data_IF_092936843410
#
_entry.id   IF_092936843410
#
_cell.length_a   1.000
_cell.length_b   1.000
_cell.length_c   1.000
_cell.angle_alpha   90.00
_cell.angle_beta   90.00
_cell.angle_gamma   90.00
#
_symmetry.space_group_name_H-M   'P 1'
#
loop_
_entity.id
_entity.type
_entity.pdbx_description
1 polymer ?
#
# COMPACT_ATOMS: atom_id res chain seq x y z
N UNK A 1 -4.88 -41.45 27.61
CA UNK A 1 -3.66 -40.97 27.28
C UNK A 1 -3.87 -40.05 25.68
N UNK A 2 -4.84 -39.38 25.32
CA UNK A 2 -5.04 -38.75 24.33
C UNK A 2 -4.05 -37.53 24.21
N UNK A 3 -3.37 -37.73 23.14
CA UNK A 3 -2.36 -36.61 22.41
C UNK A 3 -2.84 -35.62 21.81
N UNK A 4 -2.93 -34.35 22.47
CA UNK A 4 -3.40 -33.11 21.65
C UNK A 4 -2.62 -32.52 20.64
N UNK A 5 -3.02 -32.99 19.12
CA UNK A 5 -2.20 -32.39 18.35
C UNK A 5 -2.37 -30.68 18.27
N UNK A 6 -1.18 -29.98 18.62
CA UNK A 6 -1.00 -29.21 18.12
C UNK A 6 -1.40 -28.51 16.96
N UNK A 7 -1.86 -27.86 16.66
CA UNK A 7 -2.37 -27.30 15.07
C UNK A 7 -1.12 -25.97 15.25
N UNK A 8 -0.15 -25.98 14.67
CA UNK A 8 0.45 -25.22 14.83
C UNK A 8 -0.15 -23.99 13.93
N UNK A 9 -0.02 -22.77 14.91
CA UNK A 9 -0.37 -21.46 14.01
C UNK A 9 0.95 -21.25 13.46
N UNK A 10 0.90 -21.08 12.23
CA UNK A 10 2.00 -20.40 11.25
C UNK A 10 1.61 -19.14 11.62
N UNK A 11 2.62 -18.37 12.70
CA UNK A 11 2.28 -16.80 12.62
C UNK A 11 3.25 -16.16 11.19
N UNK A 12 1.71 -15.51 10.50
CA UNK A 12 2.28 -15.16 9.01
C UNK A 12 3.37 -13.84 8.83
N UNK A 13 3.46 -13.09 10.31
CA UNK A 13 4.50 -12.28 10.60
C UNK A 13 5.58 -12.89 11.61
N UNK A 14 6.98 -12.92 10.91
CA UNK A 14 7.95 -12.98 11.15
C UNK A 14 9.47 -12.50 11.79
N UNK A 15 10.03 -12.13 12.92
CA UNK A 15 11.18 -11.65 13.01
C UNK A 15 12.24 -11.90 12.37
N UNK A 16 13.13 -11.39 11.86
CA UNK A 16 14.30 -11.80 10.81
C UNK A 16 15.46 -11.30 11.55
N UNK A 17 16.71 -11.69 11.00
CA UNK A 17 17.72 -10.80 11.19
C UNK A 17 17.80 -10.02 10.02
N UNK A 18 17.88 -8.80 9.96
CA UNK A 18 18.84 -8.26 9.01
C UNK A 18 19.92 -8.42 8.21
N UNK A 19 20.85 -9.08 9.14
CA UNK A 19 21.97 -9.95 8.25
C UNK A 19 21.81 -10.94 7.31
N UNK A 20 20.59 -11.46 7.34
CA UNK A 20 19.99 -12.83 6.86
C UNK A 20 19.45 -12.13 5.26
N UNK A 21 19.49 -10.58 5.14
CA UNK A 21 18.30 -10.15 4.42
C UNK A 21 19.29 -9.25 3.20
N UNK A 22 18.60 -9.00 2.31
CA UNK A 22 19.32 -7.76 1.27
C UNK A 22 19.52 -6.67 1.67
N UNK A 23 18.76 -6.01 2.70
CA UNK A 23 18.82 -5.07 3.69
C UNK A 23 19.82 -4.60 4.49
N UNK A 24 20.78 -5.63 4.95
CA UNK A 24 21.34 -5.91 5.96
C UNK A 24 22.31 -3.99 5.94
N UNK A 25 22.56 -3.69 4.72
CA UNK A 25 23.43 -2.34 5.26
C UNK A 25 23.06 -1.21 5.57
N UNK A 26 21.46 -1.24 4.02
CA UNK A 26 20.47 -0.41 4.41
C UNK A 26 19.55 -0.01 6.67
N UNK A 27 19.63 -1.35 6.73
CA UNK A 27 19.03 -1.07 7.92
C UNK A 27 19.87 -0.88 9.15
N UNK A 28 20.71 -1.14 9.44
CA UNK A 28 21.79 -1.04 9.96
C UNK A 28 22.12 0.98 9.66
N UNK A 29 22.31 1.56 8.26
CA UNK A 29 22.14 2.90 8.49
C UNK A 29 21.53 3.69 8.90
N UNK A 30 19.91 3.07 8.71
CA UNK A 30 18.95 3.87 8.76
C UNK A 30 17.90 3.58 9.63
N UNK A 31 18.03 2.57 10.58
CA UNK A 31 17.26 2.16 11.68
C UNK A 31 17.07 3.34 12.50
N UNK A 32 18.09 3.66 12.84
CA UNK A 32 18.20 5.00 14.00
C UNK A 32 18.16 6.30 13.40
N UNK A 33 17.56 6.68 12.09
CA UNK A 33 17.60 7.89 11.48
C UNK A 33 16.74 8.36 12.02
N UNK A 34 16.33 9.61 12.44
CA UNK A 34 15.58 10.72 12.89
C UNK A 34 14.69 10.87 12.14
N UNK A 35 14.71 11.09 10.77
CA UNK A 35 13.95 10.96 9.05
C UNK A 35 14.20 10.38 8.69
N UNK A 36 13.99 8.62 8.23
CA UNK A 36 14.34 7.38 7.76
C UNK A 36 13.55 7.67 6.35
N UNK A 37 12.72 8.34 6.22
CA UNK A 37 11.40 8.19 5.29
C UNK A 37 11.90 9.56 4.07
N UNK A 38 12.12 8.57 2.57
CA UNK A 38 12.01 9.18 1.71
C UNK A 38 10.58 9.15 0.75
N UNK A 39 10.43 10.46 0.22
CA UNK A 39 8.98 10.53 -0.92
C UNK A 39 9.96 10.65 -2.38
N UNK A 40 9.24 9.80 -3.16
CA UNK A 40 9.34 9.80 -4.30
C UNK A 40 7.82 9.99 -5.29
N UNK A 41 7.65 11.18 -6.09
CA UNK A 41 6.34 11.45 -6.98
C UNK A 41 6.55 11.51 -8.35
N UNK A 42 5.89 10.39 -8.70
CA UNK A 42 5.60 9.89 -10.59
C UNK A 42 4.47 10.74 -11.24
N UNK A 43 4.40 10.89 -11.59
CA UNK A 43 3.00 11.45 -12.86
C UNK A 43 3.05 10.33 -13.58
N UNK A 44 1.27 9.38 -13.41
CA UNK A 44 1.16 8.40 -14.00
C UNK A 44 0.54 8.57 -15.11
N UNK A 45 0.17 8.47 -16.40
CA UNK A 45 -0.99 7.76 -17.59
C UNK A 45 -1.48 6.90 -16.74
N UNK A 46 -2.74 7.33 -16.47
CA UNK A 46 -3.91 6.30 -16.68
C UNK A 46 -5.41 6.62 -17.24
N UNK A 47 -4.86 6.82 -18.26
CA UNK A 47 -5.34 6.81 -19.17
C UNK A 47 -6.73 5.27 -19.22
N UNK A 48 -5.34 4.31 -19.31
CA UNK A 48 -6.17 2.83 -19.32
C UNK A 48 -7.00 2.37 -18.45
N UNK A 49 -6.40 2.33 -17.25
CA UNK A 49 -7.40 2.27 -15.73
C UNK A 49 -8.86 3.13 -16.21
N UNK A 50 -8.82 4.59 -16.46
CA UNK A 50 -9.99 5.37 -16.32
C UNK A 50 -10.72 4.70 -17.61
N UNK A 51 -10.40 4.51 -18.61
CA UNK A 51 -11.45 3.32 -19.88
C UNK A 51 -11.89 2.29 -18.97
N UNK A 52 -11.01 1.04 -18.49
CA UNK A 52 -11.46 -0.08 -17.81
C UNK A 52 -12.50 0.17 -17.06
N UNK A 53 -12.33 1.38 -15.98
CA UNK A 53 -12.94 1.74 -15.39
C UNK A 53 -14.23 1.83 -15.29
N UNK A 54 -14.39 3.07 -16.63
CA UNK A 54 -15.86 3.68 -17.42
C UNK A 54 -16.77 2.66 -18.58
N UNK A 55 -15.74 1.51 -18.83
CA UNK A 55 -16.55 0.37 -19.38
C UNK A 55 -17.30 -0.56 -18.62
N UNK A 56 -16.49 -0.80 -17.44
CA UNK A 56 -16.73 -2.54 -16.50
C UNK A 56 -17.64 -2.20 -15.41
N UNK A 57 -17.94 -0.44 -15.03
CA UNK A 57 -18.04 -0.47 -14.06
C UNK A 57 -17.69 0.24 -12.55
N UNK A 58 -16.35 -0.27 -12.75
CA UNK A 58 -15.19 -0.39 -11.59
C UNK A 58 -14.73 1.09 -10.66
N UNK A 59 -14.57 1.26 -9.75
CA UNK A 59 -14.56 2.40 -8.61
C UNK A 59 -12.80 2.77 -9.23
N UNK A 60 -12.29 3.67 -9.51
CA UNK A 60 -10.81 3.76 -9.86
C UNK A 60 -10.49 3.44 -9.30
N UNK A 61 -10.62 4.38 -7.45
CA UNK A 61 -9.36 3.82 -6.48
C UNK A 61 -9.38 2.37 -6.28
N UNK A 62 -10.73 1.71 -6.26
CA UNK A 62 -10.50 0.31 -6.34
C UNK A 62 -9.46 -0.42 -7.09
N UNK A 63 -9.61 -0.54 -8.45
CA UNK A 63 -8.62 -0.55 -9.36
C UNK A 63 -7.33 -0.41 -9.53
N UNK A 64 -7.04 1.00 -8.86
CA UNK A 64 -5.75 1.79 -8.60
C UNK A 64 -5.41 1.23 -7.21
N UNK A 65 -5.95 0.61 -6.21
CA UNK A 65 -5.25 0.11 -4.76
C UNK A 65 -4.55 -1.33 -5.48
N UNK A 66 -5.69 -2.37 -5.99
CA UNK A 66 -5.38 -3.37 -6.43
C UNK A 66 -4.27 -3.11 -7.60
N UNK A 67 -4.22 -2.63 -8.45
CA UNK A 67 -2.80 -2.50 -9.64
C UNK A 67 -1.46 -2.12 -8.29
N UNK A 68 -1.98 -1.36 -6.90
CA UNK A 68 -0.66 -1.01 -6.23
C UNK A 68 -0.30 -2.11 -5.75
N UNK A 69 -1.30 -3.18 -5.04
CA UNK A 69 -0.84 -4.43 -4.36
C UNK A 69 0.32 -4.94 -6.00
N UNK A 70 -0.37 -5.39 -6.83
CA UNK A 70 0.12 -6.39 -7.17
C UNK A 70 1.62 -5.90 -8.01
N UNK A 71 1.60 -4.35 -8.10
CA UNK A 71 3.34 -3.60 -8.15
C UNK A 71 3.71 -4.27 -7.25
N UNK A 72 3.40 -4.47 -6.03
CA UNK A 72 3.89 -4.80 -4.57
C UNK A 72 4.48 -6.56 -4.62
N UNK A 73 3.35 -7.11 -4.91
CA UNK A 73 3.72 -8.86 -5.63
C UNK A 73 5.07 -8.81 -5.85
N UNK A 74 5.63 -8.25 -6.90
CA UNK A 74 6.83 -8.38 -7.98
C UNK A 74 8.09 -8.01 -6.61
N UNK A 75 8.13 -7.41 -6.13
CA UNK A 75 9.19 -6.87 -5.12
C UNK A 75 9.30 -7.73 -3.64
N UNK A 76 10.12 -8.55 -3.30
CA UNK A 76 10.18 -8.71 -2.27
C UNK A 76 10.80 -7.99 -0.54
N UNK A 77 11.13 -6.79 -1.14
CA UNK A 77 11.63 -5.97 -0.39
C UNK A 77 9.96 -5.64 0.52
N UNK A 78 8.77 -5.32 -0.26
CA UNK A 78 7.48 -5.03 0.40
C UNK A 78 6.59 -5.97 1.13
N UNK A 79 7.75 -7.38 1.61
CA UNK A 79 7.54 -8.12 2.60
C UNK A 79 8.19 -8.15 3.91
N UNK A 80 9.15 -6.86 3.72
CA UNK A 80 10.16 -6.60 4.98
C UNK A 80 9.49 -4.90 5.60
N UNK A 81 9.04 -5.09 6.82
CA UNK A 81 9.26 -3.97 7.73
C UNK A 81 10.18 -3.85 8.88
N UNK A 82 10.40 -2.06 8.79
CA UNK A 82 11.34 -2.45 10.21
C UNK A 82 10.24 -1.74 11.53
N UNK A 83 10.51 -2.24 12.33
CA UNK A 83 9.63 -1.56 13.57
C UNK A 83 10.19 -1.54 14.51
N UNK A 84 10.25 -0.59 14.99
CA UNK A 84 11.00 -0.14 16.19
C UNK A 84 13.33 -0.64 15.97
N UNK A 85 13.63 -1.20 16.76
CA UNK A 85 15.01 -1.64 16.13
C UNK A 85 15.09 -3.06 15.40
N UNK A 86 14.15 -3.97 15.08
CA UNK A 86 13.20 -4.91 14.50
C UNK A 86 12.48 -5.04 12.91
N UNK A 87 13.51 -5.95 12.57
CA UNK A 87 12.96 -5.99 11.00
C UNK A 87 12.10 -7.64 11.03
N UNK A 88 10.80 -7.32 10.24
CA UNK A 88 9.76 -7.96 10.14
C UNK A 88 9.70 -8.70 8.81
N UNK A 89 9.50 -10.07 8.38
CA UNK A 89 9.28 -10.15 7.27
C UNK A 89 7.71 -11.09 7.38
N UNK A 90 6.91 -11.03 6.40
CA UNK A 90 5.20 -11.07 6.16
C UNK A 90 5.22 -11.71 4.56
N UNK A 91 4.20 -12.93 4.70
CA UNK A 91 3.68 -13.47 3.87
C UNK A 91 2.69 -13.33 3.35
N UNK A 92 2.29 -12.55 3.85
CA UNK A 92 0.88 -11.79 2.69
C UNK A 92 0.70 -9.92 2.44
N UNK A 93 -0.04 -9.22 2.00
CA UNK A 93 -0.23 -7.94 2.07
C UNK A 93 -1.66 -7.53 1.75
N UNK A 94 -1.61 -6.31 2.47
CA UNK A 94 -2.93 -5.70 2.26
C UNK A 94 -2.57 -4.18 2.01
N UNK A 95 -4.23 -3.50 1.88
CA UNK A 95 -4.17 -2.31 1.18
C UNK A 95 -4.86 -1.43 2.27
N UNK A 96 -4.22 -0.37 3.14
CA UNK A 96 -5.08 0.46 4.20
C UNK A 96 -5.83 1.06 3.01
N UNK A 97 -7.27 1.55 3.39
CA UNK A 97 -7.69 2.53 2.75
C UNK A 97 -8.76 3.19 3.46
N UNK A 98 -8.25 4.76 3.56
CA UNK A 98 -9.12 5.93 4.64
C UNK A 98 -9.88 6.20 4.05
N UNK A 99 -10.91 6.14 4.93
CA UNK A 99 -12.63 6.57 4.29
C UNK A 99 -13.47 7.43 5.05
N UNK A 100 -14.30 8.66 4.72
CA UNK A 100 -14.41 9.48 5.67
C UNK A 100 -15.71 9.13 6.18
N UNK A 101 -16.36 8.93 7.05
CA UNK A 101 -17.50 8.97 8.17
C UNK A 101 -18.22 9.96 7.78
N UNK A 102 -19.72 9.58 7.56
CA UNK A 102 -20.80 10.60 7.30
C UNK A 102 -20.86 11.89 8.12
N UNK A 103 -20.09 11.49 9.55
CA UNK A 103 -20.28 13.29 10.49
C UNK A 103 -18.78 13.53 11.05
N UNK A 104 -17.66 13.35 9.42
CA UNK A 104 -16.53 14.16 9.27
C UNK A 104 -15.28 13.70 9.71
N UNK A 105 -15.45 11.98 10.77
CA UNK A 105 -14.31 11.28 11.03
C UNK A 105 -14.04 10.53 10.05
N UNK A 106 -12.32 10.51 10.30
CA UNK A 106 -11.94 9.52 9.38
C UNK A 106 -11.67 8.01 9.84
N UNK A 107 -12.18 7.12 9.15
CA UNK A 107 -11.64 6.03 9.65
C UNK A 107 -10.68 5.25 8.24
N UNK A 108 -10.59 4.04 9.01
CA UNK A 108 -9.37 2.96 7.97
C UNK A 108 -9.37 1.61 7.85
N UNK A 109 -9.76 0.89 6.82
CA UNK A 109 -9.45 -0.56 7.03
C UNK A 109 -8.10 -1.17 5.96
N UNK A 110 -7.86 -2.17 6.49
CA UNK A 110 -6.79 -2.62 5.74
C UNK A 110 -7.55 -4.48 5.04
N UNK A 111 -7.93 -3.54 3.69
CA UNK A 111 -8.47 -4.82 2.56
C UNK A 111 -7.47 -6.13 1.73
N UNK A 112 -7.46 -7.00 2.51
CA UNK A 112 -6.08 -8.33 2.13
C UNK A 112 -6.61 -7.79 0.47
N UNK A 113 -5.11 -8.54 -0.02
CA UNK A 113 -4.61 -8.30 -1.42
C UNK A 113 -4.86 -9.31 -2.12
N UNK A 114 -5.75 -9.40 -2.96
CA UNK A 114 -5.91 -11.25 -3.51
C UNK A 114 -5.25 -10.86 -5.57
N UNK A 115 -4.84 -11.78 -5.91
CA UNK A 115 -4.18 -11.64 -7.51
C UNK A 115 -5.89 -11.41 -8.02
N UNK A 116 -6.45 -12.27 -7.72
CA UNK A 116 -8.20 -12.07 -8.48
C UNK A 116 -8.20 -10.76 -8.18
N UNK A 117 -8.58 -9.69 -9.27
CA UNK A 117 -9.67 -8.67 -8.83
C UNK A 117 -10.64 -8.41 -8.13
N UNK A 118 -11.63 -9.22 -8.71
CA UNK A 118 -13.64 -9.76 -8.45
C UNK A 118 -12.97 -9.61 -6.86
N UNK A 119 -12.47 -10.60 -6.20
CA UNK A 119 -12.23 -10.69 -4.71
C UNK A 119 -11.64 -10.10 -4.13
N UNK A 120 -10.72 -9.38 -4.76
CA UNK A 120 -10.03 -7.84 -4.14
C UNK A 120 -11.18 -6.62 -3.80
N UNK A 121 -11.73 -6.63 -5.16
CA UNK A 121 -12.73 -5.17 -5.06
C UNK A 121 -14.03 -5.52 -4.70
N UNK A 122 -14.52 -6.94 -4.18
CA UNK A 122 -15.28 -7.67 -3.08
C UNK A 122 -15.16 -7.15 -2.00
N UNK A 123 -14.03 -7.21 -1.19
CA UNK A 123 -13.31 -7.28 -0.25
C UNK A 123 -13.72 -5.52 0.18
N UNK A 124 -12.77 -4.87 -1.01
CA UNK A 124 -12.77 -3.36 -0.83
C UNK A 124 -13.96 -2.73 -0.50
N UNK A 125 -15.01 -2.96 -1.04
CA UNK A 125 -16.17 -2.65 -1.11
C UNK A 125 -17.04 -3.08 0.36
N UNK A 126 -17.17 -3.85 0.78
CA UNK A 126 -17.72 -4.62 2.28
C UNK A 126 -17.12 -3.80 3.06
N UNK A 127 -15.26 -3.87 3.29
CA UNK A 127 -14.60 -3.42 4.25
C UNK A 127 -14.93 -1.84 4.49
N UNK A 128 -14.71 -1.25 3.28
CA UNK A 128 -14.87 0.14 3.15
C UNK A 128 -16.35 0.96 3.72
N UNK A 129 -17.77 -0.26 3.09
CA UNK A 129 -19.00 0.45 3.20
C UNK A 129 -18.90 0.23 4.71
N UNK A 130 -18.31 -0.85 5.40
CA UNK A 130 -18.49 -1.34 6.79
C UNK A 130 -17.99 0.42 7.79
N UNK A 131 -16.33 0.31 7.58
CA UNK A 131 -16.28 1.50 7.92
C UNK A 131 -16.74 2.53 8.01
N UNK A 132 -17.12 2.93 6.88
CA UNK A 132 -17.78 4.52 6.48
C UNK A 132 -18.92 4.21 7.33
N UNK A 133 -19.99 3.23 7.66
CA UNK A 133 -21.07 2.84 8.30
C UNK A 133 -21.11 2.77 9.46
N UNK A 134 -19.91 2.57 10.74
CA UNK A 134 -19.61 2.04 11.81
C UNK A 134 -18.75 3.13 12.27
N UNK A 135 -17.91 3.77 11.49
CA UNK A 135 -16.87 4.50 11.98
C UNK A 135 -15.43 4.03 13.05
N UNK A 136 -15.24 2.74 13.01
CA UNK A 136 -14.18 1.96 13.39
C UNK A 136 -13.50 1.26 12.08
N UNK A 137 -12.29 1.37 12.78
CA UNK A 137 -11.25 1.50 11.73
C UNK A 137 -10.80 -0.58 12.29
N UNK A 138 -10.29 -1.10 11.26
CA UNK A 138 -10.41 -2.20 11.06
C UNK A 138 -8.83 -2.76 10.35
N UNK A 139 -7.61 -3.12 11.12
CA UNK A 139 -6.38 -3.47 11.19
C UNK A 139 -5.99 -5.17 11.21
N UNK A 140 -5.14 -5.14 10.22
CA UNK A 140 -4.64 -7.12 9.99
C UNK A 140 -3.15 -6.58 10.58
N UNK A 141 -2.54 -6.89 11.42
CA UNK A 141 -1.50 -7.14 12.10
C UNK A 141 -0.09 -8.50 11.38
N UNK A 142 -0.97 -8.70 11.20
CA UNK A 142 -0.38 -10.40 10.31
C UNK A 142 -0.36 -10.21 8.92
N UNK A 143 -0.44 -8.95 8.26
CA UNK A 143 -0.32 -8.56 6.78
C UNK A 143 0.80 -7.73 6.61
N UNK A 144 1.36 -7.25 5.92
CA UNK A 144 2.42 -6.27 5.66
C UNK A 144 1.50 -4.98 4.70
N UNK A 145 0.70 -3.62 5.30
CA UNK A 145 0.06 -2.99 5.15
C UNK A 145 0.93 -2.38 4.08
N UNK A 146 0.15 -1.44 2.94
CA UNK A 146 0.64 -0.72 1.76
C UNK A 146 -0.69 -0.01 2.25
N UNK A 147 -0.29 1.71 3.12
CA UNK A 147 -1.24 2.68 3.32
C UNK A 147 -1.31 3.29 2.15
N UNK A 148 -2.76 4.15 1.98
CA UNK A 148 -2.94 4.57 0.72
C UNK A 148 -3.72 6.03 1.25
N UNK A 149 -3.86 7.01 0.88
CA UNK A 149 -4.78 8.42 0.98
C UNK A 149 -5.49 9.00 -0.62
N UNK A 150 -6.52 9.18 -0.68
CA UNK A 150 -7.03 9.68 -2.10
C UNK A 150 -7.84 11.23 -1.36
N UNK A 151 -7.02 12.05 -2.03
CA UNK A 151 -7.61 13.20 -1.44
C UNK A 151 -8.34 13.77 -3.13
N UNK A 152 -9.35 13.16 -3.66
CA UNK A 152 -9.73 13.57 -4.59
C UNK A 152 -10.87 14.82 -4.99
N UNK A 153 -10.68 15.68 -4.23
CA UNK A 153 -11.56 16.57 -4.03
C UNK A 153 -10.72 18.21 -4.57
N UNK A 154 -9.31 17.91 -4.55
CA UNK A 154 -8.43 18.66 -5.58
C UNK A 154 -7.18 17.81 -6.25
N UNK A 155 -7.01 18.95 -7.22
CA UNK A 155 -5.69 18.07 -7.59
C UNK A 155 -4.47 18.74 -7.34
N UNK A 156 -3.52 17.42 -7.49
CA UNK A 156 -1.94 17.56 -5.91
C UNK A 156 -1.19 17.52 -7.48
N UNK A 157 0.10 17.75 -7.27
CA UNK A 157 1.23 17.86 -8.07
C UNK A 157 2.21 17.22 -6.73
N UNK A 158 2.18 16.95 -5.82
CA UNK A 158 3.30 16.12 -4.84
C UNK A 158 2.30 16.21 -3.52
N UNK A 159 2.81 14.95 -2.59
CA UNK A 159 2.41 15.03 -1.14
C UNK A 159 3.76 14.63 -0.48
N UNK A 160 4.42 15.27 0.31
CA UNK A 160 5.09 14.81 1.28
C UNK A 160 4.41 14.65 2.50
N UNK A 161 4.64 13.28 3.35
CA UNK A 161 3.55 12.91 4.39
C UNK A 161 4.38 12.90 5.62
N UNK A 162 4.01 13.39 7.06
CA UNK A 162 4.58 13.38 7.78
C UNK A 162 5.40 11.94 8.45
N UNK A 163 6.35 12.19 8.55
CA UNK A 163 6.40 10.89 9.97
C UNK A 163 6.37 11.09 11.32
N UNK A 164 5.15 10.10 11.76
CA UNK A 164 5.17 9.90 12.81
C UNK A 164 5.96 8.91 13.73
N UNK A 165 6.98 8.65 13.78
CA UNK A 165 7.90 7.54 14.11
C UNK A 165 7.40 6.48 14.23
N UNK A 166 6.10 6.18 13.88
CA UNK A 166 5.34 4.96 14.46
C UNK A 166 5.40 4.04 13.41
N UNK A 167 4.37 4.83 12.31
CA UNK A 167 4.47 3.81 11.03
C UNK A 167 5.30 3.97 9.88
N UNK A 168 6.28 3.02 9.80
CA UNK A 168 6.80 2.69 8.66
C UNK A 168 6.58 2.41 7.60
N UNK A 169 5.74 1.58 7.28
CA UNK A 169 4.69 1.16 6.12
C UNK A 169 4.48 2.27 5.04
N UNK A 170 5.38 1.34 3.60
CA UNK A 170 4.83 1.86 2.62
C UNK A 170 3.43 3.15 2.65
N UNK A 171 3.40 3.98 1.90
CA UNK A 171 2.12 4.93 1.92
C UNK A 171 1.98 5.57 0.56
N UNK A 172 1.11 5.37 -0.07
CA UNK A 172 0.72 6.43 -1.26
C UNK A 172 -0.29 7.03 -1.50
N UNK A 173 0.14 8.58 -1.77
CA UNK A 173 -0.92 9.33 -1.91
C UNK A 173 -1.28 10.02 -3.44
N UNK A 174 -2.62 10.70 -3.40
CA UNK A 174 -2.74 11.03 -4.64
C UNK A 174 -3.75 12.07 -4.74
N UNK A 175 -3.97 13.10 -5.64
CA UNK A 175 -5.67 13.76 -5.54
C UNK A 175 -6.49 13.63 -6.48
N UNK A 176 -6.75 14.41 -7.03
CA UNK A 176 -7.55 14.16 -8.24
C UNK A 176 -7.26 14.08 -9.38
N UNK A 177 -7.05 13.08 -10.40
CA UNK A 177 -6.30 12.99 -11.96
C UNK A 177 -6.68 14.20 -12.96
N UNK A 178 -6.23 14.61 -13.41
CA UNK A 178 -6.33 15.52 -14.80
C UNK A 178 -6.46 14.51 -15.88
N UNK A 179 -7.49 15.21 -16.84
CA UNK A 179 -7.90 15.04 -18.28
C UNK A 179 -7.71 16.20 -18.71
N UNK A 180 -6.65 15.64 -20.05
CA UNK A 180 -6.22 16.18 -21.19
C UNK A 180 -6.17 15.86 -22.30
N UNK A 181 -6.84 16.80 -23.65
CA UNK A 181 -7.12 15.69 -24.86
C UNK A 181 -7.75 14.46 -25.08
N UNK A 182 -6.68 13.03 -25.02
CA UNK A 182 -6.67 11.86 -24.83
C UNK A 182 -6.29 11.18 -23.97
N UNK A 183 -5.77 11.60 -22.69
CA UNK A 183 -4.78 11.42 -21.92
C UNK A 183 -5.41 11.54 -20.11
N UNK A 184 -5.06 11.07 -19.49
CA UNK A 184 -5.49 11.23 -17.90
C UNK A 184 -4.28 10.67 -17.29
N UNK A 185 -4.48 11.76 -16.67
CA UNK A 185 -2.36 11.78 -15.71
C UNK A 185 -3.07 11.61 -14.24
N UNK A 186 -2.22 11.08 -13.57
CA UNK A 186 -2.11 11.13 -12.30
C UNK A 186 -0.81 11.05 -11.78
N UNK A 187 -0.95 12.30 -10.20
CA UNK A 187 0.55 11.93 -9.57
C UNK A 187 0.43 11.32 -8.81
N UNK A 188 1.38 10.43 -8.57
CA UNK A 188 1.04 9.65 -7.04
C UNK A 188 2.58 9.94 -6.51
N UNK A 189 2.25 10.26 -5.45
CA UNK A 189 3.84 10.23 -4.04
C UNK A 189 3.55 8.84 -3.33
N UNK A 190 4.95 8.01 -3.31
CA UNK A 190 4.93 7.23 -2.23
C UNK A 190 5.80 7.32 -1.62
N UNK A 191 5.70 6.99 -0.04
CA UNK A 191 6.69 7.49 0.94
C UNK A 191 7.14 6.22 0.99
N UNK A 192 8.15 6.00 1.94
CA UNK A 192 8.92 4.65 2.49
C UNK A 192 9.98 4.83 3.55
N UNK A 193 10.21 3.97 4.17
CA UNK A 193 11.13 3.70 4.71
C UNK A 193 12.54 3.22 4.29
N UNK A 194 13.91 3.87 4.35
CA UNK A 194 14.80 3.59 3.47
C UNK A 194 15.49 2.71 4.47
N UNK A 195 15.12 1.92 5.62
CA UNK A 195 15.68 0.39 5.69
C UNK A 195 15.00 -0.66 5.32
N UNK A 196 13.75 -0.13 4.43
CA UNK A 196 12.86 -1.08 4.07
C UNK A 196 13.50 -1.10 2.62
N UNK A 197 12.97 -0.29 1.79
CA UNK A 197 14.01 -0.13 0.80
C UNK A 197 14.63 1.23 -0.15
N UNK A 198 15.21 1.12 -1.14
CA UNK A 198 16.17 2.45 -1.31
C UNK A 198 15.43 2.80 -2.35
N UNK A 199 16.07 3.92 -3.27
CA UNK A 199 15.58 5.10 -4.60
C UNK A 199 15.30 3.80 -6.25
N UNK A 200 16.33 2.62 -6.02
CA UNK A 200 16.17 1.72 -6.79
C UNK A 200 14.94 0.31 -6.84
N UNK A 201 14.53 0.16 -5.66
CA UNK A 201 13.25 -0.32 -5.65
C UNK A 201 12.11 0.28 -5.33
N UNK A 202 12.03 1.84 -4.87
CA UNK A 202 11.18 2.40 -5.26
C UNK A 202 10.92 3.15 -6.68
N UNK A 203 12.05 2.70 -7.63
CA UNK A 203 11.50 3.38 -9.19
C UNK A 203 11.06 2.07 -10.00
N UNK A 204 11.58 1.07 -9.88
CA UNK A 204 11.09 -0.40 -10.20
C UNK A 204 9.84 -0.56 -9.42
N UNK A 205 9.45 -0.37 -8.93
CA UNK A 205 8.53 -0.37 -8.18
C UNK A 205 7.14 0.64 -8.98
N UNK A 206 7.59 1.63 -8.85
CA UNK A 206 6.95 2.92 -9.72
C UNK A 206 6.55 2.74 -11.74
N UNK A 207 7.61 2.08 -11.66
CA UNK A 207 7.87 1.40 -13.48
C UNK A 207 6.92 0.12 -13.66
N UNK A 208 6.83 -0.86 -12.52
CA UNK A 208 5.58 -1.82 -12.48
C UNK A 208 4.30 -1.62 -12.48
N UNK A 209 4.14 -0.52 -11.41
CA UNK A 209 2.67 -0.18 -11.40
C UNK A 209 2.43 0.40 -12.71
N UNK A 210 3.08 1.46 -13.75
CA UNK A 210 2.85 1.98 -14.57
C UNK A 210 2.42 0.94 -15.64
N UNK A 211 3.33 -0.09 -15.52
CA UNK A 211 3.30 -1.17 -16.98
C UNK A 211 2.18 -1.67 -16.49
N UNK A 212 2.14 -2.08 -15.42
CA UNK A 212 0.13 -3.01 -14.83
C UNK A 212 -1.25 -2.08 -15.28
N UNK A 213 -0.73 -1.13 -15.17
CA UNK A 213 -1.79 0.11 -15.33
C UNK A 213 -2.00 0.04 -16.80
N UNK A 214 -1.11 -0.07 -17.73
CA UNK A 214 -1.17 -0.08 -19.37
C UNK A 214 -1.88 -1.35 -19.72
N UNK A 215 -1.69 -2.47 -19.13
CA UNK A 215 -1.62 -4.09 -19.30
C UNK A 215 -3.24 -4.20 -19.34
N UNK A 216 -3.96 -3.64 -18.21
CA UNK A 216 -5.45 -3.76 -17.92
C UNK A 216 -6.03 -4.24 -19.17
#
# INVERSE_FOLDING_TARGET
>A
MQAKSEIGITTMKQEVNPQDTSRAKAFGLWIKSPMPMVTFTKTFDVTRLYKVCKRRGVKFNTLLCWCMGRAATRQRVFYLLPEGEKLYKYDRLAINVIVNHKKGDICSCDVPYSDDFYQFAADYDRMTQTAIDTCESSFDEEAMIIGTSAMTATQLDSIVNQYSGVFNNPFLAWGRYRKSWFKVWLPISMQFHHAQMDGGHAAQYLEDLQQIINHL
#
